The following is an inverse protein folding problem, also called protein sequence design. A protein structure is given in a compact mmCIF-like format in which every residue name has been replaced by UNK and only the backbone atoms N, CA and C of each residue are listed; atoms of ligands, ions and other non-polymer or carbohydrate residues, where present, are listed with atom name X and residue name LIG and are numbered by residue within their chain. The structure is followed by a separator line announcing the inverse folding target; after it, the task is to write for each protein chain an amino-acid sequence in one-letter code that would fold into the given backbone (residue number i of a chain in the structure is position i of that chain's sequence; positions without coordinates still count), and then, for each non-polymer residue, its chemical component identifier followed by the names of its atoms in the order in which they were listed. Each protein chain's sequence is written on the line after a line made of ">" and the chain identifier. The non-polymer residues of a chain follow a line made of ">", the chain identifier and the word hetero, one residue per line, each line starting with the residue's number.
data_IF_185498632415
#
_entry.id   IF_185498632415
#
_cell.length_a   1.000
_cell.length_b   1.000
_cell.length_c   1.000
_cell.angle_alpha   90.00
_cell.angle_beta   90.00
_cell.angle_gamma   90.00
#
_symmetry.space_group_name_H-M   'P 1'
#
loop_
_entity.id
_entity.type
_entity.pdbx_description
1 polymer ?
#
# COMPACT_ATOMS: atom_id res chain seq x y z
N UNK A 1 14.23 24.39 3.01
CA UNK A 1 12.56 24.24 2.96
C UNK A 1 12.04 22.41 2.65
N UNK A 2 11.63 21.93 3.43
CA UNK A 2 11.72 20.70 2.78
C UNK A 2 10.01 20.21 2.42
N UNK A 3 9.75 20.06 1.70
CA UNK A 3 7.94 18.68 0.61
C UNK A 3 8.17 17.76 0.92
N UNK A 4 6.96 17.52 1.56
CA UNK A 4 6.68 15.93 2.02
C UNK A 4 5.54 15.52 1.38
N UNK A 5 5.56 14.55 -0.13
CA UNK A 5 4.78 14.30 -1.15
C UNK A 5 3.86 13.26 0.21
N UNK A 6 2.15 13.19 -0.22
CA UNK A 6 1.58 12.84 0.44
C UNK A 6 0.49 12.24 -0.22
N UNK A 7 -0.59 10.78 0.35
CA UNK A 7 -2.18 10.89 -0.31
C UNK A 7 -1.93 10.02 -1.96
N UNK A 8 -2.49 10.62 -2.45
CA UNK A 8 -2.86 10.35 -3.89
C UNK A 8 -1.48 10.25 -5.44
N UNK A 9 -0.60 11.81 -4.57
CA UNK A 9 0.42 11.93 -5.21
C UNK A 9 1.90 10.92 -4.73
N UNK A 10 1.40 11.09 -3.42
CA UNK A 10 2.66 9.59 -3.14
C UNK A 10 2.11 8.28 -4.11
N UNK A 11 1.12 7.70 -3.97
CA UNK A 11 0.36 6.45 -4.38
C UNK A 11 1.30 6.46 -6.12
N UNK A 12 1.12 7.52 -6.63
CA UNK A 12 1.61 7.69 -7.71
C UNK A 12 3.02 7.93 -7.93
N UNK A 13 3.91 8.49 -7.16
CA UNK A 13 5.54 8.01 -6.73
C UNK A 13 5.73 6.86 -6.66
N UNK A 14 4.88 6.07 -5.40
CA UNK A 14 5.21 4.50 -5.47
C UNK A 14 5.05 3.77 -6.10
N UNK A 15 4.06 3.93 -7.14
CA UNK A 15 3.64 2.93 -8.55
C UNK A 15 5.07 3.02 -9.46
N UNK A 16 5.99 4.23 -9.37
CA UNK A 16 7.30 3.86 -10.23
C UNK A 16 7.57 2.71 -10.29
N UNK A 17 8.38 2.26 -11.12
CA UNK A 17 9.26 0.80 -11.44
C UNK A 17 10.14 0.25 -10.19
N UNK A 18 10.84 1.61 -9.82
CA UNK A 18 11.79 1.17 -9.04
C UNK A 18 11.89 2.49 -7.57
N UNK A 19 10.54 1.88 -7.43
CA UNK A 19 10.16 2.85 -6.23
C UNK A 19 10.74 2.22 -4.49
N UNK A 20 10.46 1.33 -4.86
CA UNK A 20 11.63 -0.56 -3.83
C UNK A 20 13.10 0.07 -3.98
N UNK A 21 13.60 0.36 -4.52
CA UNK A 21 15.04 0.95 -4.00
C UNK A 21 15.05 2.45 -3.28
N UNK A 22 13.96 2.90 -3.06
CA UNK A 22 14.02 3.92 -2.13
C UNK A 22 13.59 3.83 -0.90
N UNK A 23 13.59 2.18 -0.96
CA UNK A 23 12.68 1.65 0.80
C UNK A 23 14.11 2.03 1.88
N UNK A 24 14.80 1.81 1.51
CA UNK A 24 16.59 1.66 1.89
C UNK A 24 16.66 3.19 2.60
N UNK A 25 16.21 4.50 2.17
CA UNK A 25 16.11 5.91 2.16
C UNK A 25 15.08 6.32 3.72
N UNK A 26 14.43 5.30 4.50
CA UNK A 26 13.56 5.45 5.64
C UNK A 26 14.18 6.63 6.76
N UNK A 27 14.30 7.45 7.09
CA UNK A 27 15.19 8.18 7.89
C UNK A 27 13.78 8.55 9.28
N UNK A 28 14.53 7.90 10.33
CA UNK A 28 13.41 8.16 11.73
C UNK A 28 13.81 9.39 12.62
N UNK A 29 14.96 9.65 11.88
CA UNK A 29 14.99 11.81 12.55
C UNK A 29 14.25 12.53 11.47
N UNK A 30 13.81 11.99 9.99
CA UNK A 30 12.73 13.22 9.13
C UNK A 30 11.37 13.48 10.20
N UNK A 31 11.45 14.41 10.40
CA UNK A 31 9.59 15.22 10.37
C UNK A 31 9.09 16.00 9.30
N UNK A 32 7.92 15.87 9.94
CA UNK A 32 6.98 17.06 9.24
C UNK A 32 7.07 18.45 9.20
N UNK A 33 6.95 19.28 8.25
CA UNK A 33 7.31 20.34 8.34
C UNK A 33 6.27 21.54 9.23
N UNK A 34 6.45 22.03 10.24
CA UNK A 34 5.64 22.68 11.07
C UNK A 34 4.87 23.82 10.59
N UNK A 35 5.71 24.33 9.17
CA UNK A 35 5.10 25.35 8.51
C UNK A 35 4.67 25.09 7.41
N UNK A 36 3.51 25.15 6.54
CA UNK A 36 3.36 24.94 5.30
C UNK A 36 3.59 25.87 4.55
N UNK A 37 4.42 25.49 2.96
CA UNK A 37 5.26 25.76 2.55
C UNK A 37 4.49 27.15 1.80
N UNK A 38 4.81 28.41 1.80
CA UNK A 38 3.85 29.34 0.66
C UNK A 38 3.78 29.14 -0.78
N UNK A 39 2.83 29.40 -1.24
CA UNK A 39 2.36 29.61 -2.75
C UNK A 39 3.82 29.71 -3.80
N UNK A 40 3.73 30.41 -3.84
CA UNK A 40 5.53 31.33 -4.31
C UNK A 40 6.47 29.61 -4.42
N UNK A 41 6.68 29.51 -2.77
CA UNK A 41 7.80 28.30 -2.97
C UNK A 41 7.31 27.07 -3.34
N UNK A 42 5.95 26.89 -3.26
CA UNK A 42 5.45 25.42 -3.83
C UNK A 42 5.94 25.72 -5.64
N UNK A 43 5.18 26.88 -6.00
CA UNK A 43 5.25 27.18 -7.49
C UNK A 43 6.76 26.86 -7.91
N UNK A 44 7.55 27.50 -7.41
CA UNK A 44 9.47 27.27 -7.57
C UNK A 44 9.75 25.67 -7.45
N UNK A 45 9.31 25.30 -6.80
CA UNK A 45 9.52 24.00 -6.51
C UNK A 45 8.72 23.15 -7.54
N UNK A 46 7.79 23.25 -7.71
CA UNK A 46 6.92 22.50 -9.05
C UNK A 46 7.56 22.73 -10.32
N UNK A 47 8.29 24.29 -10.49
CA UNK A 47 8.70 24.74 -11.58
C UNK A 47 10.23 23.76 -11.99
N UNK A 48 11.31 24.14 -10.44
CA UNK A 48 12.40 23.47 -10.49
C UNK A 48 12.73 21.91 -10.30
N UNK A 49 12.36 21.20 -9.46
CA UNK A 49 12.43 19.86 -9.00
C UNK A 49 12.27 19.21 -10.16
N UNK A 50 13.04 18.33 -10.61
CA UNK A 50 12.98 17.24 -11.46
C UNK A 50 11.95 15.88 -11.36
N UNK A 51 11.89 15.73 -9.98
CA UNK A 51 10.64 14.91 -9.26
C UNK A 51 9.52 15.61 -9.69
N UNK A 52 9.50 16.48 -8.87
CA UNK A 52 8.23 17.47 -8.84
C UNK A 52 7.30 18.00 -10.18
N UNK A 53 8.17 17.89 -11.14
CA UNK A 53 8.20 18.42 -12.91
C UNK A 53 6.86 17.08 -13.31
N UNK A 54 7.39 16.45 -12.94
CA UNK A 54 6.81 14.74 -13.29
C UNK A 54 5.18 14.71 -12.79
N UNK A 55 5.32 14.90 -11.45
CA UNK A 55 3.86 14.74 -10.48
C UNK A 55 2.70 15.17 -11.61
N UNK A 56 1.67 14.38 -11.37
CA UNK A 56 0.24 14.79 -11.80
C UNK A 56 -0.65 15.55 -11.18
N UNK A 57 -0.88 16.63 -11.16
CA UNK A 57 -1.63 17.51 -10.68
C UNK A 57 -3.20 17.81 -10.18
N UNK A 58 -3.70 18.29 -9.34
CA UNK A 58 -2.65 19.12 -8.00
C UNK A 58 -1.93 18.24 -7.09
N UNK A 59 -0.66 18.78 -6.72
CA UNK A 59 0.12 17.86 -6.28
C UNK A 59 0.02 17.69 -4.69
N UNK A 60 -0.09 16.76 -3.81
CA UNK A 60 -0.47 16.95 -2.38
C UNK A 60 0.63 16.78 -0.98
N UNK A 61 0.53 17.93 -0.67
CA UNK A 61 2.13 18.00 0.38
C UNK A 61 1.40 17.59 2.03
N UNK A 62 2.13 17.06 2.52
CA UNK A 62 1.85 17.17 3.94
C UNK A 62 2.67 17.81 4.72
N UNK A 63 1.71 18.55 5.79
CA UNK A 63 2.79 19.48 6.98
C UNK A 63 1.94 18.83 7.97
N UNK A 64 2.91 19.51 9.19
CA UNK A 64 2.56 18.89 11.06
C UNK A 64 1.23 20.55 11.11
N UNK A 65 0.74 20.48 12.30
CA UNK A 65 -0.07 21.32 13.05
C UNK A 65 -1.56 21.49 11.84
N UNK A 66 -2.84 21.78 12.79
CA UNK A 66 -3.96 21.96 11.96
C UNK A 66 -4.32 23.67 11.14
N UNK A 67 -3.41 24.53 11.36
CA UNK A 67 -3.17 25.77 10.71
C UNK A 67 -2.59 25.53 9.00
N UNK A 68 -2.28 25.05 8.99
CA UNK A 68 -1.48 24.63 7.56
C UNK A 68 -2.27 24.24 6.04
N UNK A 69 -3.14 24.07 6.67
CA UNK A 69 -4.01 23.12 5.44
C UNK A 69 -4.43 24.36 4.60
N UNK A 70 -4.43 24.25 3.04
CA UNK A 70 -4.03 25.18 1.79
C UNK A 70 -4.48 24.78 0.74
N UNK A 71 -5.50 25.25 0.15
CA UNK A 71 -5.58 24.87 -1.37
C UNK A 71 -5.38 25.74 -2.16
N UNK A 72 -4.46 25.37 -3.60
CA UNK A 72 -4.07 26.33 -4.02
C UNK A 72 -4.00 25.50 -5.83
N UNK A 73 -4.05 26.57 -6.73
CA UNK A 73 -3.97 25.98 -8.39
C UNK A 73 -2.46 25.20 -8.23
N UNK A 74 -3.28 23.94 -8.80
CA UNK A 74 -1.77 22.94 -9.04
C UNK A 74 -1.51 22.38 -7.56
N UNK A 75 -1.82 22.64 -6.74
CA UNK A 75 -0.91 21.83 -4.97
C UNK A 75 -1.98 21.90 -4.40
N UNK A 76 -2.58 20.77 -3.10
CA UNK A 76 -2.90 21.18 -2.21
C UNK A 76 -1.86 20.62 -1.06
N UNK A 77 -1.56 21.36 0.03
CA UNK A 77 -1.39 21.21 1.64
C UNK A 77 -2.19 20.73 2.62
N UNK A 78 -2.16 19.41 3.20
CA UNK A 78 -3.21 18.86 4.14
C UNK A 78 -2.43 18.65 4.96
N UNK A 79 -2.55 18.74 6.60
CA UNK A 79 -2.36 17.81 7.66
C UNK A 79 -2.44 16.84 8.11
N UNK A 80 -1.11 16.35 8.92
CA UNK A 80 -1.36 15.21 9.57
C UNK A 80 -1.99 14.68 10.62
N UNK A 81 -2.75 15.18 11.38
CA UNK A 81 -3.46 15.48 12.68
C UNK A 81 -3.15 14.94 13.51
N UNK A 82 -2.14 14.43 13.59
CA UNK A 82 -1.61 13.33 14.67
C UNK A 82 0.25 12.99 14.34
N UNK A 83 0.88 13.29 15.09
CA UNK A 83 2.33 12.72 14.86
C UNK A 83 2.97 11.37 14.15
N UNK A 84 3.41 11.54 13.12
CA UNK A 84 3.66 10.29 12.47
C UNK A 84 4.93 9.13 13.65
N UNK A 85 4.82 8.04 13.54
CA UNK A 85 5.69 7.79 13.84
C UNK A 85 7.45 7.73 13.27
N UNK A 86 8.29 7.39 14.14
CA UNK A 86 9.61 7.50 13.51
C UNK A 86 9.93 6.31 12.07
N UNK A 87 10.71 6.68 11.40
CA UNK A 87 10.80 6.30 10.03
C UNK A 87 9.48 5.90 8.90
N UNK A 88 8.53 6.98 9.31
CA UNK A 88 7.51 7.51 8.24
C UNK A 88 7.91 8.08 7.04
N UNK A 89 8.69 8.44 7.02
CA UNK A 89 9.16 9.36 5.50
C UNK A 89 10.67 8.71 5.24
N UNK A 90 10.43 8.81 3.78
CA UNK A 90 11.54 8.30 3.14
C UNK A 90 12.08 9.48 2.30
N UNK A 91 13.22 9.86 2.09
CA UNK A 91 13.92 10.83 1.30
C UNK A 91 14.41 10.72 0.28
N UNK A 92 13.79 11.57 -0.86
CA UNK A 92 13.89 11.11 -2.32
C UNK A 92 15.00 12.42 -2.78
N UNK A 93 14.99 13.11 -2.48
CA UNK A 93 16.00 14.33 -2.62
C UNK A 93 16.73 15.31 -1.33
N UNK A 94 17.54 16.83 -1.47
CA UNK A 94 17.53 16.78 -0.46
C UNK A 94 16.59 18.11 0.02
N UNK A 95 15.55 18.16 -0.63
CA UNK A 95 14.00 19.58 -0.57
C UNK A 95 12.93 18.40 -0.27
N UNK A 96 13.02 17.35 -1.21
CA UNK A 96 11.74 16.48 -1.00
C UNK A 96 11.81 15.25 -0.04
N UNK A 97 10.82 14.61 0.75
CA UNK A 97 10.80 13.30 0.90
C UNK A 97 8.64 13.16 0.81
N UNK A 98 8.74 11.81 0.99
CA UNK A 98 7.63 11.36 0.71
C UNK A 98 6.74 10.46 2.13
N UNK A 99 5.90 10.77 2.60
CA UNK A 99 5.19 9.27 3.55
C UNK A 99 6.01 8.08 3.22
N UNK A 100 6.01 7.04 3.66
CA UNK A 100 6.36 5.37 3.73
C UNK A 100 4.55 4.97 3.70
N UNK A 101 4.77 3.81 2.69
CA UNK A 101 3.52 2.97 2.33
C UNK A 101 2.71 2.90 3.51
N UNK A 102 3.13 3.00 4.67
CA UNK A 102 1.98 2.48 6.25
C UNK A 102 1.32 3.60 6.44
N UNK A 103 2.10 5.09 6.45
CA UNK A 103 0.93 6.33 6.46
C UNK A 103 -0.12 6.71 5.29
N UNK A 104 0.65 6.74 3.93
CA UNK A 104 -0.21 6.50 3.30
C UNK A 104 -1.64 5.61 3.25
N UNK A 105 -1.24 4.68 3.34
CA UNK A 105 -2.92 3.72 2.95
C UNK A 105 -3.34 4.12 4.40
N UNK A 106 -2.98 4.65 5.97
CA UNK A 106 -3.65 5.51 6.86
C UNK A 106 -4.58 6.88 6.14
N UNK A 107 -3.78 7.44 5.01
CA UNK A 107 -3.98 8.73 4.56
C UNK A 107 -5.42 8.34 3.67
N UNK A 108 -4.99 7.19 2.57
CA UNK A 108 -6.11 6.15 1.67
C UNK A 108 -7.26 5.98 2.38
N UNK A 109 -6.93 5.71 3.39
CA UNK A 109 -8.25 5.10 4.30
C UNK A 109 -9.38 6.06 4.83
N UNK A 110 -9.15 7.04 4.86
CA UNK A 110 -10.18 8.06 4.50
C UNK A 110 -10.84 8.79 3.29
N UNK A 111 -10.51 8.17 2.15
CA UNK A 111 -11.06 8.45 1.10
C UNK A 111 -11.78 7.56 0.10
N UNK A 112 -10.96 6.39 0.28
CA UNK A 112 -10.79 5.01 -0.41
C UNK A 112 -11.78 4.14 0.27
N UNK A 113 -13.06 3.35 -0.48
CA UNK A 113 -13.62 2.62 -0.30
C UNK A 113 -13.08 1.54 0.55
N UNK A 114 -13.91 0.09 1.11
CA UNK A 114 -13.54 -0.59 1.69
C UNK A 114 -12.60 -1.49 0.83
N UNK A 115 -12.95 -1.96 -0.38
CA UNK A 115 -12.86 -3.08 -1.49
C UNK A 115 -11.83 -2.19 -2.38
N UNK A 116 -11.40 -0.85 -2.43
CA UNK A 116 -10.26 -0.32 -2.91
C UNK A 116 -9.21 -0.16 -2.02
N UNK A 117 -9.31 -0.20 -0.68
CA UNK A 117 -8.50 0.03 0.39
C UNK A 117 -7.84 -1.09 0.21
N UNK A 118 -8.29 -2.45 0.31
CA UNK A 118 -7.90 -3.78 0.46
C UNK A 118 -7.13 -3.92 -0.73
N UNK A 119 -7.28 -3.62 -1.86
CA UNK A 119 -7.38 -3.98 -2.83
C UNK A 119 -5.60 -3.07 -3.04
N UNK A 120 -5.62 -1.56 -2.21
CA UNK A 120 -4.10 -0.81 -2.52
C UNK A 120 -3.48 -1.65 -1.28
N UNK A 121 -4.01 -2.20 -0.30
CA UNK A 121 -3.61 -2.93 0.52
C UNK A 121 -2.63 -4.51 -0.08
N UNK A 122 -3.41 -4.92 -0.71
CA UNK A 122 -3.05 -6.20 -1.65
C UNK A 122 -1.35 -5.60 -2.61
N UNK A 123 -2.14 -4.26 -3.72
CA UNK A 123 -0.67 -3.90 -4.65
C UNK A 123 -0.02 -3.56 -3.70
N UNK A 124 0.13 -2.63 -2.43
CA UNK A 124 1.40 -2.71 -1.70
C UNK A 124 2.46 -3.86 -1.40
N UNK A 125 1.54 -4.37 -0.67
CA UNK A 125 2.20 -5.54 -0.63
C UNK A 125 2.15 -7.04 -1.43
N UNK A 126 2.14 -6.36 -2.29
CA UNK A 126 2.46 -7.54 -3.62
C UNK A 126 3.16 -7.29 -4.18
N UNK A 127 3.30 -7.92 -5.81
CA UNK A 127 4.97 -7.92 -5.88
C UNK A 127 4.30 -7.12 -7.80
N UNK A 128 3.38 -6.33 -7.17
CA UNK A 128 3.00 -5.39 -8.81
C UNK A 128 2.63 -3.73 -8.70
N UNK A 129 2.75 -3.14 -9.21
CA UNK A 129 2.28 -1.78 -9.26
C UNK A 129 1.36 -1.62 -10.36
N UNK A 130 0.22 -0.84 -9.88
CA UNK A 130 -0.83 0.12 -11.38
C UNK A 130 -0.05 1.48 -11.84
N UNK A 131 0.58 1.40 -13.22
CA UNK A 131 0.92 2.67 -13.18
C UNK A 131 -0.34 3.71 -13.78
N UNK A 132 -0.50 4.84 -13.77
CA UNK A 132 -1.25 6.17 -14.02
C UNK A 132 -2.55 5.38 -15.32
N UNK A 133 -1.12 5.18 -16.25
CA UNK A 133 -1.97 4.64 -18.08
C UNK A 133 -2.59 3.15 -17.58
N UNK A 134 -2.98 2.60 -16.38
CA UNK A 134 -3.57 1.13 -15.63
C UNK A 134 -2.37 0.07 -16.65
N UNK A 135 -1.03 0.54 -17.48
CA UNK A 135 0.02 -0.60 -17.29
C UNK A 135 0.47 -1.37 -15.59
N UNK A 136 0.74 -2.47 -15.80
CA UNK A 136 0.65 -3.62 -14.77
C UNK A 136 2.47 -3.47 -14.64
N UNK A 137 3.13 -3.20 -14.09
CA UNK A 137 4.93 -3.41 -13.40
C UNK A 137 5.24 -4.55 -12.40
N UNK A 138 6.06 -5.28 -12.71
CA UNK A 138 6.64 -6.33 -11.74
C UNK A 138 7.59 -5.81 -10.69
N UNK A 139 7.67 -5.60 -9.61
CA UNK A 139 7.91 -5.34 -8.99
C UNK A 139 8.82 -6.74 -8.01
N UNK A 140 10.31 -6.84 -7.55
CA UNK A 140 10.97 -7.61 -7.47
C UNK A 140 10.07 -7.98 -5.72
N UNK A 141 10.23 -6.67 -5.04
CA UNK A 141 10.03 -7.00 -3.55
C UNK A 141 8.62 -5.95 -3.00
N UNK A 142 7.81 -6.17 -2.43
CA UNK A 142 7.11 -5.44 -1.73
C UNK A 142 7.47 -4.42 -1.10
N UNK A 143 6.35 -3.46 -1.17
CA UNK A 143 6.44 -1.70 -0.03
C UNK A 143 6.55 -2.18 1.24
N UNK A 144 5.61 -3.18 1.58
CA UNK A 144 5.50 -3.10 3.19
C UNK A 144 5.04 -4.40 2.94
N UNK A 145 4.49 -4.64 3.99
CA UNK A 145 4.07 -6.31 4.76
C UNK A 145 2.53 -5.96 5.45
N UNK A 146 1.77 -6.39 5.41
CA UNK A 146 0.56 -6.65 6.66
C UNK A 146 1.14 -6.56 8.31
N UNK A 147 2.30 -7.52 8.43
CA UNK A 147 2.07 -7.19 9.55
C UNK A 147 3.59 -5.76 10.12
N UNK A 148 3.88 -5.05 9.50
CA UNK A 148 4.42 -3.75 9.15
C UNK A 148 3.48 -2.72 9.16
N UNK A 149 1.81 -2.98 8.58
CA UNK A 149 0.93 -2.17 8.53
C UNK A 149 0.22 -2.53 10.00
N UNK A 150 0.48 -3.44 10.51
CA UNK A 150 -0.21 -4.01 11.93
C UNK A 150 0.68 -2.99 12.65
N UNK A 151 2.18 -3.52 12.89
CA UNK A 151 2.59 -2.81 14.02
C UNK A 151 2.95 -1.02 13.80
N UNK A 152 2.43 -0.46 12.79
CA UNK A 152 2.08 0.88 12.75
C UNK A 152 0.82 1.14 13.31
N UNK A 153 0.14 0.91 13.04
CA UNK A 153 -1.57 1.12 13.63
C UNK A 153 -1.52 0.82 15.03
N UNK A 154 -0.52 -0.20 15.30
CA UNK A 154 -0.56 -0.39 17.24
C UNK A 154 -0.13 0.96 17.76
N UNK A 155 0.94 1.58 17.12
CA UNK A 155 1.96 2.63 17.90
C UNK A 155 1.06 3.97 18.12
N UNK A 156 0.02 3.85 16.91
CA UNK A 156 -0.65 5.03 16.72
C UNK A 156 -2.06 5.60 17.68
N UNK A 157 -2.65 4.57 18.36
CA UNK A 157 -3.59 4.74 18.74
C UNK A 157 -5.16 4.94 17.99
N UNK A 158 -6.38 5.67 18.78
CA UNK A 158 -7.16 5.94 17.95
C UNK A 158 -6.98 6.74 17.01
N UNK A 159 -6.77 6.81 15.97
CA UNK A 159 -6.74 7.65 14.56
C UNK A 159 -7.70 7.49 13.93
N UNK A 160 -8.24 8.57 13.18
CA UNK A 160 -9.30 7.96 12.08
C UNK A 160 -8.78 7.42 10.70
N UNK A 161 -9.30 6.73 10.64
CA UNK A 161 -8.92 5.76 9.30
C UNK A 161 -8.31 4.37 9.54
N UNK A 162 -7.44 4.24 11.14
CA UNK A 162 -6.99 3.25 11.60
C UNK A 162 -8.19 1.97 11.60
N UNK A 163 -9.37 2.02 11.94
CA UNK A 163 -9.92 1.11 12.38
C UNK A 163 -10.42 0.06 10.61
N UNK A 164 -10.68 1.23 9.89
CA UNK A 164 -10.68 1.64 8.05
C UNK A 164 -9.50 0.23 7.48
N UNK A 165 -8.01 1.04 7.97
CA UNK A 165 -7.44 0.35 7.51
C UNK A 165 -6.62 -1.29 8.15
N UNK A 166 -7.02 -1.54 9.45
CA UNK A 166 -7.19 -3.28 10.18
C UNK A 166 -7.94 -3.97 9.51
N UNK A 167 -9.34 -3.29 9.01
CA UNK A 167 -10.48 -4.37 8.38
C UNK A 167 -9.69 -4.34 7.16
N UNK A 168 -9.24 -3.31 5.95
CA UNK A 168 -8.61 -3.84 4.92
C UNK A 168 -7.36 -4.84 5.10
N UNK A 169 -6.21 -4.76 6.12
CA UNK A 169 -5.16 -5.53 5.85
C UNK A 169 -5.65 -7.08 6.29
N UNK A 170 -6.82 -6.83 7.17
CA UNK A 170 -7.20 -8.81 7.43
C UNK A 170 -7.59 -9.34 6.60
N UNK A 171 -8.33 -8.52 5.02
CA UNK A 171 -9.05 -8.71 3.88
C UNK A 171 -8.15 -8.78 2.95
N UNK A 172 -6.94 -8.35 2.81
CA UNK A 172 -5.48 -8.40 1.87
C UNK A 172 -4.88 -9.45 2.18
N UNK A 173 -4.18 -9.37 0.82
CA UNK A 173 -3.38 -10.71 0.98
C UNK A 173 -1.86 -10.58 0.40
N UNK A 174 -0.99 -10.84 0.79
CA UNK A 174 0.44 -10.60 0.58
C UNK A 174 0.79 -11.46 -0.88
N UNK A 175 2.07 -10.86 -1.69
CA UNK A 175 2.98 -11.67 -2.89
C UNK A 175 2.03 -11.54 -3.51
N UNK A 176 0.85 -11.24 -3.94
CA UNK A 176 -0.14 -11.12 -4.87
C UNK A 176 1.23 -10.62 -6.32
N UNK A 177 1.17 -11.13 -7.55
CA UNK A 177 1.82 -10.41 -8.67
C UNK A 177 1.00 -10.00 -9.85
N UNK A 178 -0.25 -9.86 -9.60
CA UNK A 178 -1.23 -9.23 -10.68
C UNK A 178 -2.51 -8.58 -9.44
N UNK A 179 -3.71 -7.80 -10.40
CA UNK A 179 -4.28 -7.09 -10.05
C UNK A 179 -5.25 -7.93 -10.12
N UNK A 180 -5.56 -9.12 -10.86
CA UNK A 180 -6.26 -10.02 -11.22
C UNK A 180 -6.42 -11.16 -9.98
N UNK A 181 -5.21 -11.41 -9.62
CA UNK A 181 -4.87 -12.42 -8.69
C UNK A 181 -5.25 -11.75 -6.92
N UNK A 182 -4.98 -10.64 -6.77
CA UNK A 182 -6.06 -10.07 -5.79
C UNK A 182 -6.63 -10.01 -5.82
N UNK A 183 -7.79 -9.48 -6.88
CA UNK A 183 -9.18 -9.42 -6.84
C UNK A 183 -9.62 -11.29 -6.81
N UNK A 184 -9.05 -11.93 -7.25
CA UNK A 184 -9.31 -13.52 -6.93
C UNK A 184 -9.49 -13.49 -5.19
N UNK A 185 -8.07 -13.43 -5.02
CA UNK A 185 -7.96 -13.52 -3.40
C UNK A 185 -9.15 -13.03 -2.73
N UNK A 186 -9.45 -11.85 -2.98
CA UNK A 186 -10.23 -11.19 -2.09
C UNK A 186 -11.58 -11.51 -2.15
N UNK A 187 -11.92 -11.82 -3.37
CA UNK A 187 -13.71 -12.68 -3.91
C UNK A 187 -13.72 -13.91 -3.12
N UNK A 188 -12.65 -14.59 -3.20
CA UNK A 188 -12.76 -15.60 -2.76
C UNK A 188 -12.52 -15.91 -0.99
N UNK A 189 -11.96 -15.39 -0.44
CA UNK A 189 -11.88 -15.14 1.06
C UNK A 189 -12.74 -13.95 1.79
N UNK A 190 -13.47 -13.50 1.07
CA UNK A 190 -14.18 -12.15 1.87
C UNK A 190 -15.70 -13.27 2.22
N UNK A 191 -15.86 -12.55 3.61
CA UNK A 191 -17.13 -12.94 4.05
C UNK A 191 -18.44 -12.73 2.71
N UNK A 192 -19.32 -13.61 3.26
CA UNK A 192 -20.95 -13.67 2.07
C UNK A 192 -21.36 -12.82 1.98
N UNK A 193 -21.35 -11.90 3.21
CA UNK A 193 -22.31 -10.67 3.22
C UNK A 193 -21.35 -9.64 3.04
N UNK A 194 -20.12 -9.65 2.14
CA UNK A 194 -19.68 -8.54 1.53
C UNK A 194 -19.07 -8.99 0.06
N UNK A 195 -20.48 -10.07 -0.35
CA UNK A 195 -20.16 -10.64 -1.67
C UNK A 195 -18.98 -11.73 -1.94
N UNK A 196 -17.92 -11.85 -1.23
CA UNK A 196 -17.66 -12.85 -1.22
C UNK A 196 -17.78 -14.55 -1.11
N UNK A 197 -16.92 -15.66 -0.87
CA UNK A 197 -16.76 -17.04 -0.78
C UNK A 197 -16.71 -17.37 0.46
N UNK A 198 -16.42 -16.49 1.63
CA UNK A 198 -15.43 -17.22 2.62
C UNK A 198 -14.76 -18.30 2.52
N UNK A 199 -13.98 -18.43 1.73
CA UNK A 199 -12.61 -19.68 1.23
C UNK A 199 -11.54 -19.42 1.78
N UNK A 200 -10.84 -20.03 3.41
CA UNK A 200 -9.70 -19.46 3.58
C UNK A 200 -8.48 -19.88 2.67
N UNK A 201 -7.54 -18.76 2.39
CA UNK A 201 -6.69 -18.48 1.26
C UNK A 201 -5.34 -19.15 2.12
N UNK A 202 -4.29 -19.78 1.89
CA UNK A 202 -3.37 -20.24 2.88
C UNK A 202 -1.91 -19.44 2.52
N UNK A 203 -2.14 -19.36 0.95
CA UNK A 203 -0.91 -18.45 0.92
C UNK A 203 -1.33 -17.80 -0.87
N UNK A 204 0.24 -17.30 -1.01
CA UNK A 204 -0.11 -16.49 -2.67
C UNK A 204 1.60 -16.83 -3.07
N UNK A 205 1.33 -17.01 -4.48
CA UNK A 205 2.78 -16.88 -5.10
C UNK A 205 3.66 -17.70 -4.57
N UNK A 206 3.08 -18.66 -3.68
CA UNK A 206 4.22 -19.75 -2.37
C UNK A 206 4.83 -20.93 -3.23
N UNK A 207 6.12 -21.00 -3.04
CA UNK A 207 6.60 -22.09 -4.03
C UNK A 207 5.91 -23.59 -2.77
N UNK A 208 5.68 -24.59 -3.75
CA UNK A 208 4.97 -25.84 -3.13
C UNK A 208 5.87 -27.05 -4.24
N UNK A 209 6.52 -28.00 -2.81
CA UNK A 209 7.45 -29.11 -3.69
C UNK A 209 5.68 -30.02 -3.25
N UNK A 210 5.50 -30.20 -5.44
CA UNK A 210 4.84 -31.67 -5.47
C UNK A 210 5.67 -32.89 -5.90
N UNK A 211 4.83 -33.61 -5.03
CA UNK A 211 5.32 -35.05 -5.88
C UNK A 211 4.28 -35.74 -6.89
N UNK A 212 4.50 -35.89 -7.78
CA UNK A 212 3.48 -37.11 -8.59
C UNK A 212 3.71 -38.28 -7.76
N UNK A 213 2.51 -39.36 -7.68
CA UNK A 213 2.36 -40.02 -7.26
C UNK A 213 2.19 -40.86 -8.51
N UNK A 214 3.20 -41.32 -9.28
CA UNK A 214 3.12 -42.02 -10.54
C UNK A 214 3.95 -42.65 -10.50
N UNK A 215 3.50 -44.45 -10.58
CA UNK A 215 3.97 -45.63 -10.52
C UNK A 215 5.70 -45.91 -11.43
N UNK A 216 5.96 -45.23 -12.01
CA UNK A 216 7.20 -45.25 -12.88
C UNK A 216 8.14 -43.59 -12.80
N UNK A 217 7.70 -42.43 -11.96
CA UNK A 217 8.38 -41.69 -11.64
C UNK A 217 8.24 -40.47 -10.47
N UNK A 218 9.00 -40.61 -9.53
CA UNK A 218 9.07 -40.16 -8.21
C UNK A 218 10.12 -38.96 -8.53
N UNK A 219 9.40 -37.82 -9.24
CA UNK A 219 10.35 -36.54 -9.53
C UNK A 219 9.57 -35.70 -8.41
N UNK A 220 10.25 -34.77 -7.85
CA UNK A 220 10.08 -33.58 -7.02
C UNK A 220 9.87 -32.14 -7.72
N UNK A 221 8.67 -31.87 -8.19
CA UNK A 221 8.37 -30.88 -8.77
C UNK A 221 8.41 -29.40 -7.99
N UNK A 222 8.79 -28.73 -7.98
CA UNK A 222 8.23 -27.73 -7.82
C UNK A 222 7.52 -26.51 -8.53
N UNK A 223 6.36 -25.91 -7.76
CA UNK A 223 5.32 -25.13 -8.41
C UNK A 223 5.03 -24.34 -7.63
N UNK A 224 4.50 -22.79 -7.91
CA UNK A 224 4.34 -21.89 -7.65
C UNK A 224 2.83 -21.55 -7.97
N UNK A 225 2.03 -22.19 -7.36
CA UNK A 225 0.17 -21.75 -7.30
C UNK A 225 0.26 -20.17 -7.26
N UNK A 226 -0.80 -19.62 -8.15
CA UNK A 226 -1.13 -17.91 -7.25
C UNK A 226 -2.30 -17.93 -6.46
N UNK A 227 -2.83 -18.90 -6.15
CA UNK A 227 -3.20 -19.02 -4.91
C UNK A 227 -3.80 -20.52 -4.29
N UNK A 228 -3.35 -20.64 -2.93
CA UNK A 228 -3.46 -21.69 -2.32
C UNK A 228 -4.62 -21.63 -1.31
N UNK A 229 -5.57 -22.69 -1.09
CA UNK A 229 -7.05 -22.66 -1.05
C UNK A 229 -7.09 -23.71 0.33
N UNK A 230 -7.36 -23.51 1.08
CA UNK A 230 -7.60 -24.49 1.93
C UNK A 230 -9.37 -24.96 2.06
N UNK A 231 -9.58 -26.28 1.50
CA UNK A 231 -10.96 -26.64 1.37
C UNK A 231 -11.22 -27.27 2.61
N UNK A 232 -12.26 -27.36 2.94
CA UNK A 232 -13.10 -27.99 4.02
C UNK A 232 -12.49 -29.52 4.30
N UNK A 233 -12.28 -30.42 4.90
CA UNK A 233 -11.75 -31.63 4.68
C UNK A 233 -13.58 -32.58 4.64
N UNK A 234 -13.64 -33.74 4.48
CA UNK A 234 -14.82 -34.65 4.42
C UNK A 234 -15.52 -34.87 5.62
N UNK A 235 -15.16 -33.97 6.91
CA UNK A 235 -15.71 -33.93 8.33
C UNK A 235 -15.86 -32.22 8.59
N UNK A 236 -16.09 -31.44 7.75
CA UNK A 236 -16.27 -29.92 8.36
C UNK A 236 -17.56 -29.61 8.54
N UNK A 237 -17.78 -28.53 9.22
CA UNK A 237 -19.61 -28.32 9.71
C UNK A 237 -20.07 -28.03 8.46
N UNK A 238 -21.43 -28.96 7.62
CA UNK A 238 -21.99 -28.72 6.91
C UNK A 238 -22.72 -27.29 7.72
N UNK A 239 -22.92 -26.14 6.64
CA UNK A 239 -23.57 -25.20 7.02
C UNK A 239 -24.63 -25.59 6.38
N UNK A 240 -25.69 -25.19 7.47
CA UNK A 240 -27.19 -25.12 6.61
C UNK A 240 -27.74 -24.39 6.10
N UNK A 241 -27.88 -23.93 5.19
CA UNK A 241 -28.89 -23.24 4.33
C UNK A 241 -29.69 -21.93 4.94
#
# INVERSE_FOLDING_TARGET
>A
MTYVISHTTALEVMRARRFCDLLVHRNPHLTLPTKAPGAGEVERWLETSPIARQLSRPVVLLAAGEGNRKRCRGFEVRTAGFELPPASLIKLDEATSIVSPEPLLLQMARIATPLELAMLVCELCGLYAIQPGGEIVQREVPLTSIGQIVEFLTNLGGIPGAPALRRAASAAFELSASPQESKLAVRVAWDRARGGYAIPILGMNESLEVRRISRRLDEAHVRRPDVILRLPGPGGPRHRA
#
